data_IF_076266143333
#
_entry.id   IF_076266143333
#
_cell.length_a   1.000
_cell.length_b   1.000
_cell.length_c   1.000
_cell.angle_alpha   90.00
_cell.angle_beta   90.00
_cell.angle_gamma   90.00
#
_symmetry.space_group_name_H-M   'P 1'
#
loop_
_entity.id
_entity.type
_entity.pdbx_description
1 polymer ?
#
# COMPACT_ATOMS: atom_id res chain seq x y z
N UNK A 1 -0.10 -2.72 25.33
CA UNK A 1 -0.69 -2.77 23.83
C UNK A 1 -1.45 -2.96 23.27
N UNK A 2 -0.99 -4.28 22.67
CA UNK A 2 -2.22 -5.24 22.56
C UNK A 2 -3.82 -5.37 23.32
N UNK A 3 -3.33 -4.90 24.87
CA UNK A 3 -4.59 -5.42 25.45
C UNK A 3 -5.51 -4.50 25.20
N UNK A 4 -4.95 -3.00 24.91
CA UNK A 4 -5.85 -1.88 25.03
C UNK A 4 -6.56 -1.95 23.63
N UNK A 5 -5.94 -2.29 23.02
CA UNK A 5 -6.74 -3.04 21.55
C UNK A 5 -7.88 -3.38 21.58
N UNK A 6 -7.59 -4.96 22.13
CA UNK A 6 -8.89 -5.66 22.05
C UNK A 6 -9.87 -5.48 23.27
N UNK A 7 -10.16 -3.89 23.44
CA UNK A 7 -10.96 -3.36 24.59
C UNK A 7 -11.66 -2.50 23.44
N UNK A 8 -11.36 -1.75 22.76
CA UNK A 8 -12.27 -1.18 21.58
C UNK A 8 -12.85 -1.89 20.99
N UNK A 9 -14.40 -1.61 21.25
CA UNK A 9 -15.58 -2.27 20.23
C UNK A 9 -15.29 -2.02 18.76
N UNK A 10 -14.97 -0.86 18.29
CA UNK A 10 -14.43 -0.41 16.62
C UNK A 10 -12.79 -1.52 16.71
N UNK A 11 -12.46 -1.70 17.21
CA UNK A 11 -10.93 -2.66 16.78
C UNK A 11 -11.28 -3.88 16.17
N UNK A 12 -10.00 -4.43 15.37
CA UNK A 12 -10.06 -5.72 14.90
C UNK A 12 -8.51 -6.29 15.54
N UNK A 13 -7.90 -7.12 15.80
CA UNK A 13 -6.81 -7.55 15.88
C UNK A 13 -6.64 -8.63 14.64
N UNK A 14 -5.94 -8.53 13.30
CA UNK A 14 -5.93 -9.87 12.63
C UNK A 14 -4.29 -10.78 12.40
N UNK A 15 -4.48 -11.49 12.81
CA UNK A 15 -2.90 -12.32 12.69
C UNK A 15 -2.90 -13.32 11.63
N UNK A 16 -2.20 -12.98 10.71
CA UNK A 16 -1.82 -14.01 9.29
C UNK A 16 -2.40 -13.32 8.14
N UNK A 17 -3.82 -13.57 8.15
CA UNK A 17 -4.52 -13.37 6.50
C UNK A 17 -4.61 -12.04 6.67
N UNK A 18 -3.72 -10.78 6.41
CA UNK A 18 -4.03 -9.41 5.67
C UNK A 18 -4.40 -9.63 4.53
N UNK A 19 -4.63 -10.28 3.42
CA UNK A 19 -5.28 -10.07 2.15
C UNK A 19 -6.55 -9.74 1.63
N UNK A 20 -7.31 -10.49 2.72
CA UNK A 20 -8.94 -10.07 2.91
C UNK A 20 -9.38 -8.64 3.85
N UNK A 21 -7.92 -8.73 4.65
CA UNK A 21 -8.18 -6.94 5.23
C UNK A 21 -7.93 -5.90 4.24
N UNK A 22 -7.14 -6.08 3.18
CA UNK A 22 -6.82 -5.39 2.22
C UNK A 22 -8.26 -4.68 1.46
N UNK A 23 -8.73 -6.10 0.92
CA UNK A 23 -10.04 -6.57 -0.02
C UNK A 23 -11.25 -5.65 0.74
N UNK A 24 -11.22 -5.63 2.44
CA UNK A 24 -12.11 -4.93 3.26
C UNK A 24 -12.08 -3.52 3.51
N UNK A 25 -10.63 -3.22 3.53
CA UNK A 25 -10.47 -1.86 4.29
C UNK A 25 -10.27 -0.80 2.73
N UNK A 26 -11.06 0.12 3.42
CA UNK A 26 -10.97 1.41 2.52
C UNK A 26 -9.64 2.40 2.27
N UNK A 27 -8.92 2.38 3.52
CA UNK A 27 -7.10 3.19 3.18
C UNK A 27 -6.82 2.24 4.26
N UNK A 28 -5.11 2.46 3.74
CA UNK A 28 -4.24 1.72 4.85
C UNK A 28 -3.15 2.86 5.22
N UNK A 29 -3.17 2.63 6.59
CA UNK A 29 -2.20 3.79 7.30
C UNK A 29 -0.86 2.86 7.90
N UNK A 30 0.30 3.10 7.28
CA UNK A 30 1.64 2.13 8.01
C UNK A 30 2.74 2.15 7.58
N UNK A 31 3.44 1.61 8.12
CA UNK A 31 4.72 2.06 8.42
C UNK A 31 5.86 1.18 7.99
N UNK A 32 5.49 0.18 7.49
CA UNK A 32 6.33 -0.91 6.52
C UNK A 32 6.45 -1.17 5.48
N UNK A 33 7.75 -1.16 4.88
CA UNK A 33 8.35 -1.41 3.63
C UNK A 33 7.39 -2.29 2.60
N UNK A 34 7.02 -3.26 3.13
CA UNK A 34 6.79 -4.45 2.45
C UNK A 34 5.06 -4.22 1.74
N UNK A 35 4.40 -3.49 2.52
CA UNK A 35 2.89 -3.20 2.21
C UNK A 35 3.09 -2.60 1.44
N UNK A 36 4.06 -1.33 1.22
CA UNK A 36 3.64 -0.19 -0.01
C UNK A 36 3.98 -0.61 -1.35
N UNK A 37 4.15 -2.18 -1.89
CA UNK A 37 3.79 -2.31 -2.74
C UNK A 37 2.14 -3.01 -2.84
N UNK A 38 2.06 -4.02 -2.06
CA UNK A 38 1.28 -5.00 -2.27
C UNK A 38 0.23 -3.90 -1.86
N UNK A 39 -0.54 -3.05 -1.08
CA UNK A 39 -1.86 -2.50 -0.98
C UNK A 39 -2.10 -1.93 -2.76
N UNK A 40 -1.25 -1.71 -3.17
CA UNK A 40 -1.79 -1.05 -4.91
C UNK A 40 -2.84 -2.05 -5.29
N UNK A 41 -2.77 -3.56 -5.41
CA UNK A 41 -3.79 -4.32 -5.47
C UNK A 41 -5.19 -4.05 -4.83
N UNK A 42 -5.51 -3.16 -4.19
CA UNK A 42 -6.67 -3.04 -3.37
C UNK A 42 -7.31 -1.37 -4.15
N UNK A 43 -6.64 -0.86 -5.04
CA UNK A 43 -6.87 0.13 -5.91
C UNK A 43 -7.22 0.91 -4.72
N UNK A 44 -6.76 1.85 -3.45
CA UNK A 44 -7.25 2.47 -2.50
C UNK A 44 -6.50 3.68 -1.97
N UNK A 45 -6.38 4.44 -0.95
CA UNK A 45 -5.71 5.15 -0.39
C UNK A 45 -4.95 4.82 0.17
N UNK A 46 -3.30 5.22 0.83
CA UNK A 46 -2.54 4.51 1.61
C UNK A 46 -1.66 5.62 2.32
N UNK A 47 -1.63 5.46 3.34
CA UNK A 47 -0.54 6.70 4.15
C UNK A 47 0.55 6.31 4.71
N UNK A 48 1.94 6.46 4.53
CA UNK A 48 2.86 5.64 4.99
C UNK A 48 3.72 6.78 6.59
N UNK A 49 3.80 6.17 7.41
CA UNK A 49 3.56 6.88 9.05
C UNK A 49 5.70 7.12 8.74
N UNK A 50 5.92 8.36 8.90
CA UNK A 50 7.21 8.86 8.60
C UNK A 50 7.53 9.42 10.42
N UNK A 51 8.45 8.38 11.22
CA UNK A 51 9.47 8.56 12.06
C UNK A 51 10.24 10.04 12.15
N UNK A 52 9.84 11.08 12.78
CA UNK A 52 10.54 12.15 12.59
C UNK A 52 12.46 12.07 13.87
N UNK A 53 12.39 10.95 13.38
CA UNK A 53 13.87 10.33 13.76
C UNK A 53 14.91 9.70 13.13
N UNK A 54 15.20 10.99 12.20
CA UNK A 54 16.69 10.41 11.84
C UNK A 54 17.15 9.70 11.57
N UNK A 55 16.22 8.72 10.60
CA UNK A 55 16.35 7.49 10.45
C UNK A 55 16.86 7.40 8.56
N UNK A 56 18.10 7.84 8.35
CA UNK A 56 18.33 7.83 6.87
C UNK A 56 18.39 6.40 6.59
N UNK A 57 17.00 6.44 5.53
CA UNK A 57 16.95 5.37 5.03
C UNK A 57 18.24 4.96 3.61
N UNK A 58 19.35 4.16 4.31
CA UNK A 58 20.50 3.79 3.73
C UNK A 58 20.00 2.79 2.52
N UNK A 59 18.59 2.00 2.73
CA UNK A 59 18.68 0.78 2.41
C UNK A 59 17.88 1.26 0.55
N UNK A 60 18.37 0.63 -0.04
CA UNK A 60 19.04 0.69 -1.85
C UNK A 60 17.62 0.82 -2.26
N UNK A 61 16.85 1.33 -2.28
CA UNK A 61 15.57 1.17 -3.13
C UNK A 61 15.81 1.34 -4.15
N UNK A 62 15.06 0.61 -5.32
CA UNK A 62 14.82 0.71 -6.44
C UNK A 62 14.20 1.71 -6.98
N UNK A 63 14.18 2.36 -8.42
CA UNK A 63 12.85 3.25 -8.86
C UNK A 63 11.49 3.56 -8.84
N UNK A 64 10.89 2.02 -8.98
CA UNK A 64 9.68 1.08 -8.79
C UNK A 64 9.50 1.76 -7.54
N UNK A 65 10.22 1.43 -6.36
CA UNK A 65 10.02 1.63 -4.63
C UNK A 65 9.85 2.56 -4.15
N UNK A 66 10.82 3.65 -5.09
CA UNK A 66 10.79 4.89 -5.25
C UNK A 66 9.38 5.75 -5.63
N UNK A 67 8.98 5.49 -6.68
CA UNK A 67 7.92 6.12 -7.03
C UNK A 67 6.47 5.57 -6.22
N UNK A 68 6.44 4.06 -6.06
CA UNK A 68 5.36 4.10 -5.27
C UNK A 68 5.38 4.85 -4.19
N UNK A 69 6.30 4.64 -3.15
CA UNK A 69 6.60 5.70 -2.46
C UNK A 69 5.79 7.08 -1.78
N UNK A 70 5.94 7.98 -3.23
CA UNK A 70 5.65 9.18 -3.68
C UNK A 70 3.92 9.27 -3.62
N UNK A 71 3.54 8.17 -4.02
CA UNK A 71 1.97 7.86 -4.26
C UNK A 71 1.46 7.53 -2.97
N UNK A 72 2.13 7.34 -1.84
CA UNK A 72 1.56 7.26 -0.49
C UNK A 72 1.30 8.84 0.24
N UNK A 73 0.20 9.06 0.97
CA UNK A 73 0.29 10.34 1.88
C UNK A 73 1.35 9.92 3.06
N UNK A 74 1.78 11.34 3.22
CA UNK A 74 2.27 11.59 4.28
C UNK A 74 1.77 11.72 5.64
N UNK A 75 2.38 10.44 6.57
CA UNK A 75 1.61 10.81 8.15
C UNK A 75 2.89 11.42 9.12
N UNK A 76 3.03 12.79 8.60
CA UNK A 76 4.41 13.40 9.48
C UNK A 76 3.89 13.53 10.71
N UNK A 77 2.66 13.70 11.31
CA UNK A 77 2.28 14.23 12.36
C UNK A 77 0.88 13.84 12.52
N UNK A 78 0.15 14.17 13.98
CA UNK A 78 -1.07 13.51 14.28
C UNK A 78 -2.35 14.81 13.15
N UNK A 79 -1.86 15.80 12.63
CA UNK A 79 -2.92 16.42 12.20
C UNK A 79 -3.30 15.57 11.21
N UNK A 80 -1.96 15.31 10.21
CA UNK A 80 -2.42 14.79 9.01
C UNK A 80 -2.41 13.55 8.88
N UNK A 81 -2.38 12.64 9.68
CA UNK A 81 -3.40 11.37 9.95
C UNK A 81 -4.57 11.68 9.79
N UNK A 82 -4.89 12.49 10.75
CA UNK A 82 -6.61 12.66 11.20
C UNK A 82 -7.23 13.37 9.66
N UNK A 83 -6.50 14.25 8.94
CA UNK A 83 -7.11 14.91 7.92
C UNK A 83 -7.19 13.93 6.68
N UNK A 84 -5.97 12.96 6.63
CA UNK A 84 -6.10 11.47 5.92
C UNK A 84 -7.54 10.82 5.98
N UNK A 85 -7.66 10.40 6.93
CA UNK A 85 -9.18 9.53 7.63
C UNK A 85 -10.32 10.25 7.23
N UNK A 86 -10.47 11.73 7.65
CA UNK A 86 -11.37 12.89 6.97
C UNK A 86 -11.79 12.64 5.50
N UNK A 87 -10.17 12.74 4.94
CA UNK A 87 -10.74 12.72 3.39
C UNK A 87 -10.92 11.27 3.18
N UNK A 88 -10.67 10.63 3.60
CA UNK A 88 -11.27 8.99 3.55
C UNK A 88 -12.32 8.25 3.37
N UNK A 89 -13.34 9.36 4.68
CA UNK A 89 -14.15 9.23 4.69
C UNK A 89 -15.51 9.85 3.81
N UNK A 90 -14.87 10.87 3.44
CA UNK A 90 -15.43 12.03 2.35
C UNK A 90 -15.50 11.42 0.84
N UNK A 91 -14.72 10.57 0.80
CA UNK A 91 -14.11 9.77 -0.84
C UNK A 91 -13.29 10.57 -1.46
N UNK A 92 -12.46 11.77 -0.38
CA UNK A 92 -11.53 12.33 -1.26
C UNK A 92 -10.30 11.81 -1.54
N UNK A 93 -9.41 11.42 -2.44
CA UNK A 93 -8.59 11.31 -3.27
C UNK A 93 -7.71 11.43 -4.63
N UNK A 94 -7.23 12.73 -3.99
CA UNK A 94 -6.44 13.52 -5.21
C UNK A 94 -5.48 12.79 -6.02
N UNK A 95 -4.98 11.37 -5.32
CA UNK A 95 -3.65 10.55 -5.53
C UNK A 95 -4.41 9.51 -6.83
N UNK A 96 -5.51 9.55 -6.42
CA UNK A 96 -5.82 7.94 -7.43
C UNK A 96 -5.83 7.72 -8.72
N UNK A 97 -5.75 9.10 -9.72
CA UNK A 97 -5.33 8.32 -11.32
C UNK A 97 -3.83 8.00 -10.91
N UNK A 98 -3.09 9.09 -10.16
CA UNK A 98 -2.04 8.72 -10.83
C UNK A 98 -1.42 6.64 -9.85
N UNK A 99 -2.03 6.31 -9.14
CA UNK A 99 -1.67 5.34 -8.44
C UNK A 99 -2.24 4.31 -9.42
N UNK A 100 -3.47 4.38 -10.38
CA UNK A 100 -4.00 3.91 -11.16
C UNK A 100 -2.87 3.80 -12.22
N UNK A 101 -2.42 4.66 -12.92
CA UNK A 101 -1.57 4.82 -13.82
C UNK A 101 -0.13 4.02 -13.74
N UNK A 102 0.29 3.79 -12.03
CA UNK A 102 1.45 3.37 -11.40
C UNK A 102 0.88 2.01 -11.26
N UNK A 103 0.11 1.79 -11.20
CA UNK A 103 -0.16 0.49 -11.44
C UNK A 103 -0.61 -0.52 -12.40
N UNK A 104 -1.18 0.40 -13.57
CA UNK A 104 -1.00 -0.48 -14.73
C UNK A 104 0.05 -0.99 -15.15
N UNK A 105 0.89 0.68 -15.30
CA UNK A 105 2.57 0.50 -15.93
C UNK A 105 3.48 -0.52 -15.14
N UNK A 106 3.50 -0.96 -13.76
CA UNK A 106 4.42 -1.62 -12.99
C UNK A 106 4.14 -2.58 -12.33
N UNK A 107 2.94 -3.27 -12.40
CA UNK A 107 2.45 -3.58 -11.25
C UNK A 107 0.92 -4.95 -12.47
N UNK A 108 0.76 -4.34 -13.77
CA UNK A 108 0.08 -4.96 -14.42
C UNK A 108 0.58 -6.18 -15.13
N UNK A 109 0.65 -7.37 -15.35
CA UNK A 109 1.53 -8.51 -15.90
C UNK A 109 1.19 -8.05 -17.33
N UNK A 110 2.25 -8.31 -18.16
CA UNK A 110 2.58 -8.57 -19.57
C UNK A 110 1.65 -9.17 -20.31
N UNK A 111 1.15 -8.56 -21.36
CA UNK A 111 0.32 -9.93 -22.38
C UNK A 111 -1.27 -10.19 -21.92
N UNK A 112 -1.94 -9.58 -20.78
CA UNK A 112 -2.90 -10.06 -20.25
C UNK A 112 -2.77 -11.51 -19.27
N UNK A 113 -2.17 -12.15 -19.19
CA UNK A 113 -1.41 -13.40 -18.84
C UNK A 113 -1.19 -12.73 -17.07
N UNK A 114 -1.57 -14.12 -16.46
CA UNK A 114 -0.71 -13.84 -14.98
C UNK A 114 1.26 -13.71 -15.02
N UNK A 115 1.04 -13.30 -14.28
CA UNK A 115 3.20 -13.60 -13.96
C UNK A 115 3.25 -15.13 -13.72
N UNK A 116 2.59 -15.81 -13.27
CA UNK A 116 2.90 -17.30 -13.37
C UNK A 116 2.85 -17.35 -14.68
N UNK A 117 1.69 -17.26 -15.40
CA UNK A 117 1.65 -18.05 -17.09
C UNK A 117 2.82 -17.31 -17.24
N UNK A 118 3.49 -16.02 -17.48
CA UNK A 118 4.70 -15.41 -18.04
C UNK A 118 6.18 -15.89 -17.75
N UNK A 119 6.03 -16.36 -16.72
CA UNK A 119 6.93 -17.17 -16.24
C UNK A 119 7.13 -18.72 -16.51
N UNK A 120 6.27 -19.35 -16.73
CA UNK A 120 5.90 -20.62 -17.28
C UNK A 120 6.36 -20.38 -18.93
N UNK A 121 5.50 -19.99 -19.60
CA UNK A 121 6.02 -19.56 -20.91
C UNK A 121 7.47 -19.48 -21.77
N UNK A 122 7.95 -18.45 -20.70
CA UNK A 122 9.49 -18.22 -20.45
C UNK A 122 10.37 -19.31 -20.70
N UNK A 123 9.90 -20.29 -19.45
CA UNK A 123 10.49 -21.30 -19.26
C UNK A 123 10.57 -22.29 -20.24
N UNK A 124 9.85 -22.73 -21.10
CA UNK A 124 8.49 -23.08 -22.15
C UNK A 124 9.47 -23.31 -23.22
N UNK A 125 9.52 -21.82 -23.38
CA UNK A 125 10.24 -21.27 -24.59
C UNK A 125 8.59 -21.15 -25.57
N UNK A 126 7.23 -21.29 -24.96
CA UNK A 126 6.22 -20.56 -25.82
C UNK A 126 6.13 -18.82 -25.13
N UNK A 127 6.53 -18.23 -26.55
CA UNK A 127 6.03 -16.98 -27.08
C UNK A 127 4.45 -16.47 -27.34
#
# INVERSE_FOLDING_TARGET
YFNRWKQLENAQMVDGRYIEVFKHSDAMIHDCGSFSLEYFYAHKPMMFLYENKGRKDKVHINDVTKEAKSLHYRGDNEQAIEQFIVDVINGIDPMKEQREEFFAKNLTPKGGKSACQNIIDAILGEE
#
